data_IF_141491861663
#
_entry.id   IF_141491861663
#
_cell.length_a   1.000
_cell.length_b   1.000
_cell.length_c   1.000
_cell.angle_alpha   90.00
_cell.angle_beta   90.00
_cell.angle_gamma   90.00
#
_symmetry.space_group_name_H-M   'P 1'
#
loop_
_entity.id
_entity.type
_entity.pdbx_description
1 polymer ?
#
# COMPACT_ATOMS: atom_id res chain seq x y z
N UNK A 1 9.51 8.32 -19.11
CA UNK A 1 9.39 7.32 -18.96
C UNK A 1 9.21 8.36 -17.26
N UNK A 2 7.64 7.91 -16.84
CA UNK A 2 7.29 8.67 -15.72
C UNK A 2 6.82 8.24 -14.44
N UNK A 3 7.52 8.75 -13.59
CA UNK A 3 7.02 8.62 -11.62
C UNK A 3 5.44 8.24 -11.73
N UNK A 4 4.83 8.88 -12.38
CA UNK A 4 2.93 9.12 -12.67
C UNK A 4 2.76 7.41 -13.08
N UNK A 5 3.46 6.50 -14.00
CA UNK A 5 3.22 5.68 -13.69
C UNK A 5 3.36 4.19 -12.67
N UNK A 6 4.92 4.16 -12.18
CA UNK A 6 4.87 3.32 -11.03
C UNK A 6 3.95 4.00 -9.77
N UNK A 7 3.44 5.43 -10.20
CA UNK A 7 2.47 5.50 -8.68
C UNK A 7 1.12 5.04 -8.94
N UNK A 8 0.64 5.51 -10.16
CA UNK A 8 -0.60 4.48 -10.79
C UNK A 8 -0.51 3.20 -10.02
N UNK A 9 0.57 2.36 -11.29
CA UNK A 9 0.19 0.94 -10.77
C UNK A 9 0.70 0.66 -9.36
N UNK A 10 1.61 1.07 -8.76
CA UNK A 10 1.58 1.14 -6.83
C UNK A 10 0.60 1.40 -6.50
N UNK A 11 -0.49 2.30 -6.53
CA UNK A 11 -1.77 2.36 -5.81
C UNK A 11 -3.07 1.52 -6.42
N UNK A 12 -2.52 0.88 -7.26
CA UNK A 12 -3.77 0.14 -8.02
C UNK A 12 -3.22 -1.54 -7.21
N UNK A 13 -2.15 -1.79 -7.10
CA UNK A 13 -1.65 -2.69 -6.19
C UNK A 13 -1.43 -2.88 -4.71
N UNK A 14 -1.43 -1.48 -4.00
CA UNK A 14 -1.82 -1.71 -2.97
C UNK A 14 -3.57 -1.87 -2.72
N UNK A 15 -4.72 -1.24 -3.55
CA UNK A 15 -5.71 -0.87 -3.41
C UNK A 15 -6.23 -2.63 -3.56
N UNK A 16 -5.71 -3.60 -4.42
CA UNK A 16 -6.18 -4.96 -4.70
C UNK A 16 -5.26 -5.59 -3.47
N UNK A 17 -4.34 -5.46 -3.06
CA UNK A 17 -4.15 -6.04 -1.70
C UNK A 17 -5.34 -6.01 -0.66
N UNK A 18 -5.16 -4.57 -0.17
CA UNK A 18 -6.61 -4.30 0.85
C UNK A 18 -7.93 -4.69 0.40
N UNK A 19 -8.09 -4.52 -0.86
CA UNK A 19 -9.84 -5.19 -1.11
C UNK A 19 -9.45 -6.68 -0.65
N UNK A 20 -8.31 -7.72 -1.34
CA UNK A 20 -8.40 -8.78 -1.09
C UNK A 20 -8.37 -9.37 0.44
N UNK A 21 -7.40 -9.02 0.93
CA UNK A 21 -7.58 -8.89 2.23
C UNK A 21 -9.03 -8.59 3.38
N UNK A 22 -10.06 -7.61 2.60
CA UNK A 22 -11.03 -6.85 3.54
C UNK A 22 -12.19 -7.93 3.12
N UNK A 23 -12.13 -8.68 1.47
CA UNK A 23 -13.09 -9.50 1.27
C UNK A 23 -13.49 -10.39 1.67
N UNK A 24 -13.12 -11.03 2.70
CA UNK A 24 -13.74 -11.94 4.01
C UNK A 24 -14.83 -11.38 4.64
N UNK A 25 -14.35 -10.02 4.86
CA UNK A 25 -15.41 -9.51 5.80
C UNK A 25 -16.77 -9.18 5.27
N UNK A 26 -17.10 -9.05 4.08
CA UNK A 26 -18.59 -9.05 3.56
C UNK A 26 -19.52 -10.14 4.11
N UNK A 27 -18.64 -11.67 4.50
CA UNK A 27 -19.74 -12.43 4.92
C UNK A 27 -19.35 -12.85 6.36
N UNK A 28 -18.84 -11.65 7.30
CA UNK A 28 -19.26 -11.71 8.53
C UNK A 28 -19.90 -11.10 9.04
N UNK A 29 -20.46 -11.25 10.72
CA UNK A 29 -21.12 -10.27 11.56
C UNK A 29 -20.49 -10.48 13.13
N UNK A 30 -21.64 -9.55 13.35
CA UNK A 30 -20.97 -9.44 15.12
C UNK A 30 -19.72 -9.51 15.20
N UNK A 31 -19.38 -10.78 16.63
CA UNK A 31 -17.85 -10.32 17.01
C UNK A 31 -16.71 -11.00 16.12
N UNK A 32 -17.38 -12.05 14.96
CA UNK A 32 -16.12 -12.29 14.15
C UNK A 32 -15.43 -11.30 13.28
N UNK A 33 -16.87 -10.63 12.59
CA UNK A 33 -16.44 -9.22 12.12
C UNK A 33 -15.25 -8.74 12.97
N UNK A 34 -15.60 -7.99 14.40
CA UNK A 34 -14.46 -7.28 15.35
C UNK A 34 -12.90 -7.84 15.28
N UNK A 35 -13.08 -9.50 15.33
CA UNK A 35 -11.64 -10.23 15.81
C UNK A 35 -11.25 -9.98 13.84
N UNK A 36 -11.78 -10.56 13.24
CA UNK A 36 -11.21 -9.93 11.66
C UNK A 36 -10.57 -8.96 11.14
N UNK A 37 -11.34 -7.65 11.73
CA UNK A 37 -10.83 -6.17 11.80
C UNK A 37 -9.45 -6.12 12.49
N UNK A 38 -9.86 -6.66 13.73
CA UNK A 38 -8.69 -6.37 14.35
C UNK A 38 -7.07 -7.23 14.32
N UNK A 39 -7.42 -8.28 13.44
CA UNK A 39 -6.17 -9.36 12.96
C UNK A 39 -5.76 -9.01 11.87
N UNK A 40 -6.91 -7.99 11.04
CA UNK A 40 -6.30 -7.55 9.97
C UNK A 40 -5.31 -6.02 10.25
N UNK A 41 -5.78 -5.36 11.19
CA UNK A 41 -4.76 -4.08 11.27
C UNK A 41 -3.52 -4.38 11.75
N UNK A 42 -3.48 -5.95 12.95
CA UNK A 42 -2.58 -6.20 13.45
C UNK A 42 -1.30 -6.90 12.41
N UNK A 43 -1.99 -7.44 11.05
CA UNK A 43 -1.15 -7.55 10.17
C UNK A 43 -0.55 -6.07 9.42
N UNK A 44 -0.85 -4.94 9.64
CA UNK A 44 0.02 -3.94 9.24
C UNK A 44 1.19 -4.01 8.78
N UNK A 45 2.56 -4.86 9.62
CA UNK A 45 4.06 -5.20 9.12
C UNK A 45 3.93 -6.01 7.32
N UNK A 46 2.89 -7.03 7.64
CA UNK A 46 2.55 -7.35 6.25
C UNK A 46 2.11 -6.41 5.26
N UNK A 47 1.55 -5.41 5.21
CA UNK A 47 0.56 -4.51 4.51
C UNK A 47 2.41 -3.67 4.12
N UNK A 48 3.15 -3.20 5.20
CA UNK A 48 3.91 -2.81 4.66
C UNK A 48 5.49 -3.46 4.27
N UNK A 49 5.10 -4.75 4.04
CA UNK A 49 6.26 -5.67 3.41
C UNK A 49 5.60 -5.65 1.72
N UNK A 50 4.30 -5.86 1.55
CA UNK A 50 3.72 -5.52 0.22
C UNK A 50 3.72 -4.21 -0.46
N UNK A 51 4.03 -3.29 0.03
CA UNK A 51 4.07 -2.16 -0.35
C UNK A 51 5.57 -1.63 -0.73
N UNK A 52 6.52 -2.15 -0.02
CA UNK A 52 8.08 -1.98 -0.07
C UNK A 52 8.53 -2.87 -1.45
N UNK A 53 7.94 -4.51 -1.28
CA UNK A 53 8.58 -4.99 -2.50
C UNK A 53 7.78 -5.06 -3.94
N UNK A 54 6.01 -4.66 -3.88
CA UNK A 54 5.77 -3.64 -4.87
C UNK A 54 6.36 -2.53 -5.31
N UNK A 55 7.10 -1.41 -4.58
CA UNK A 55 7.72 -0.45 -4.96
C UNK A 55 8.86 -0.65 -5.40
N UNK A 56 9.50 -1.80 -5.34
CA UNK A 56 10.78 -2.18 -5.69
C UNK A 56 10.97 -2.50 -6.50
N UNK A 57 9.56 -3.58 -6.99
CA UNK A 57 9.52 -4.47 -7.88
C UNK A 57 9.36 -3.10 -9.37
N UNK A 58 8.56 -2.32 -9.48
CA UNK A 58 8.36 -0.94 -9.82
C UNK A 58 9.37 -0.52 -10.71
N UNK A 59 10.44 0.02 -9.30
CA UNK A 59 11.18 0.31 -10.03
C UNK A 59 12.38 -0.06 -11.07
N UNK A 60 12.54 -1.55 -10.45
CA UNK A 60 13.72 -2.19 -11.44
C UNK A 60 12.39 -2.55 -12.73
N UNK A 61 11.33 -2.89 -12.70
CA UNK A 61 10.48 -2.64 -14.06
C UNK A 61 10.50 -1.80 -14.85
N UNK A 62 10.02 -0.63 -14.20
CA UNK A 62 10.55 0.57 -15.20
C UNK A 62 11.98 1.10 -15.33
N UNK A 63 13.16 0.27 -14.50
CA UNK A 63 14.77 0.76 -14.75
C UNK A 63 14.78 1.82 -14.17
N UNK A 64 14.17 2.21 -13.46
CA UNK A 64 14.17 3.80 -12.68
C UNK A 64 16.11 3.61 -12.13
N UNK A 65 16.35 4.50 -12.48
CA UNK A 65 17.58 4.39 -11.79
C UNK A 65 18.09 5.44 -10.80
N UNK A 66 18.70 5.87 -9.57
CA UNK A 66 19.08 6.94 -8.83
C UNK A 66 20.67 6.87 -9.04
N UNK A 67 21.51 8.24 -9.54
CA UNK A 67 22.76 7.88 -9.65
C UNK A 67 22.91 9.53 -8.53
N UNK A 68 22.24 9.98 -7.69
CA UNK A 68 22.40 10.74 -6.75
C UNK A 68 21.59 10.33 -5.55
N UNK A 69 21.80 10.83 -4.21
CA UNK A 69 20.48 10.78 -2.97
C UNK A 69 20.21 11.47 -3.14
N UNK A 70 20.11 13.32 -4.23
CA UNK A 70 18.90 14.52 -4.07
C UNK A 70 17.96 13.32 -5.25
N UNK A 71 18.32 12.53 -6.24
CA UNK A 71 17.26 11.51 -6.99
C UNK A 71 16.15 11.14 -6.48
N UNK A 72 17.09 10.38 -5.32
CA UNK A 72 16.29 9.00 -4.72
C UNK A 72 15.39 9.88 -3.66
N UNK A 73 15.61 11.07 -3.06
CA UNK A 73 15.09 11.43 -2.44
C UNK A 73 13.62 12.45 -3.04
N UNK A 74 14.38 12.83 -3.88
CA UNK A 74 12.86 13.41 -4.96
C UNK A 74 12.01 12.57 -5.39
N UNK A 75 12.40 11.09 -5.42
CA UNK A 75 11.53 10.19 -5.81
C UNK A 75 10.75 9.80 -4.61
N UNK A 76 11.24 9.97 -3.73
CA UNK A 76 10.92 9.36 -2.31
C UNK A 76 9.63 10.38 -2.11
N UNK A 77 9.74 11.73 -2.31
CA UNK A 77 9.00 13.01 -1.72
C UNK A 77 8.24 13.00 -2.52
N UNK A 78 7.85 12.77 -3.84
CA UNK A 78 6.84 12.15 -4.56
C UNK A 78 6.06 11.35 -4.41
N UNK A 79 6.74 10.39 -3.75
CA UNK A 79 5.91 8.81 -3.75
C UNK A 79 4.99 9.08 -2.29
N UNK A 80 5.70 10.00 -1.48
CA UNK A 80 5.19 10.06 0.37
C UNK A 80 3.36 10.70 0.15
N UNK A 81 3.12 11.63 -0.10
CA UNK A 81 1.78 11.71 -0.25
C UNK A 81 0.84 10.51 -0.66
N UNK A 82 1.45 9.45 -1.56
CA UNK A 82 0.66 8.20 -2.34
C UNK A 82 0.68 7.46 -1.04
N UNK A 83 1.59 6.92 -0.12
CA UNK A 83 1.50 6.07 0.35
C UNK A 83 0.39 6.44 1.77
N UNK A 84 0.94 7.71 2.22
CA UNK A 84 -0.20 8.43 2.96
C UNK A 84 -2.11 8.24 2.81
N UNK A 85 -1.93 8.18 1.43
CA UNK A 85 -3.29 8.50 0.85
C UNK A 85 -3.84 6.38 1.28
N UNK A 86 -2.82 5.59 0.88
CA UNK A 86 -2.90 4.31 1.07
C UNK A 86 -3.46 4.05 2.15
N UNK A 87 -2.21 4.23 3.12
CA UNK A 87 -2.34 4.26 4.27
C UNK A 87 -3.47 4.41 5.23
N UNK A 88 -4.21 5.40 4.62
CA UNK A 88 -5.45 6.08 5.27
C UNK A 88 -6.35 4.73 4.41
N UNK A 89 -6.62 4.07 3.61
CA UNK A 89 -7.16 3.49 2.93
C UNK A 89 -7.19 2.18 3.81
N UNK A 90 -6.33 1.70 4.41
CA UNK A 90 -5.78 0.90 4.92
C UNK A 90 -6.61 0.26 6.03
N UNK A 91 -7.08 1.54 6.78
CA UNK A 91 -7.57 1.89 8.03
C UNK A 91 -8.72 2.13 7.94
N UNK A 92 -9.77 2.78 6.84
CA UNK A 92 -10.47 3.48 7.12
C UNK A 92 -11.98 1.88 6.97
N UNK A 93 -12.47 2.98 7.92
CA UNK A 93 -14.07 2.08 8.31
C UNK A 93 -13.63 1.08 9.98
N UNK A 94 -11.50 1.03 9.66
CA UNK A 94 -11.78 0.32 10.37
C UNK A 94 -11.20 0.82 12.16
N UNK A 95 -11.01 1.94 12.17
CA UNK A 95 -10.96 2.97 13.62
C UNK A 95 -11.52 3.88 13.32
N UNK A 96 -12.30 4.09 14.77
CA UNK A 96 -13.05 5.16 15.24
C UNK A 96 -12.74 6.31 15.35
#
# INVERSE_FOLDING_TARGET
MSYEKIKEEFIKSAEAYINAKRQPFEKLSGMELVDAKSQYLDDFQGYITHLNFTLNALIEEHSITFQTLEEANAFQDYMKPTFGSIATKFTEGLVD
#
